data_IF_977797680747
#
_entry.id   IF_977797680747
#
_cell.length_a   1.000
_cell.length_b   1.000
_cell.length_c   1.000
_cell.angle_alpha   90.00
_cell.angle_beta   90.00
_cell.angle_gamma   90.00
#
_symmetry.space_group_name_H-M   'P 1'
#
loop_
_entity.id
_entity.type
_entity.pdbx_description
1 polymer ?
#
# COMPACT_ATOMS: atom_id res chain seq x y z
N UNK A 1 26.23 24.45 6.37
CA UNK A 1 25.69 23.41 5.13
C UNK A 1 24.53 22.42 5.50
N UNK A 2 23.71 22.68 5.52
CA UNK A 2 22.29 21.77 5.78
C UNK A 2 22.41 20.91 4.37
N UNK A 3 22.40 19.61 5.04
CA UNK A 3 22.80 18.64 3.31
C UNK A 3 20.96 18.35 2.77
N UNK A 4 20.94 18.85 2.02
CA UNK A 4 19.22 19.39 1.31
C UNK A 4 18.84 18.00 1.31
N UNK A 5 18.01 17.33 2.23
CA UNK A 5 17.57 16.02 2.26
C UNK A 5 16.96 15.97 0.95
N UNK A 6 17.41 14.89 -0.33
CA UNK A 6 16.28 14.70 -0.89
C UNK A 6 15.49 14.18 -1.04
N UNK A 7 14.01 14.40 -1.68
CA UNK A 7 12.85 13.49 -1.45
C UNK A 7 13.01 12.41 -1.03
N UNK A 8 12.11 11.13 -0.93
CA UNK A 8 12.16 10.06 -0.57
C UNK A 8 12.11 9.60 -2.18
N UNK A 9 11.63 10.10 -3.09
CA UNK A 9 11.58 9.60 -4.49
C UNK A 9 12.91 9.30 -4.86
N UNK A 10 13.83 10.48 -4.74
CA UNK A 10 14.96 10.71 -5.26
C UNK A 10 15.95 9.69 -4.31
N UNK A 11 15.59 9.61 -3.17
CA UNK A 11 16.75 8.39 -2.65
C UNK A 11 16.33 6.92 -2.94
N UNK A 12 14.69 6.29 -3.27
CA UNK A 12 14.57 5.66 -3.64
C UNK A 12 15.39 5.06 -5.32
N UNK A 13 15.56 6.19 -6.06
CA UNK A 13 16.03 5.64 -7.63
C UNK A 13 17.83 5.99 -7.66
N UNK A 14 18.36 6.42 -6.42
CA UNK A 14 19.61 6.28 -5.99
C UNK A 14 20.21 5.19 -5.90
N UNK A 15 21.38 4.74 -7.35
CA UNK A 15 21.77 3.75 -7.35
C UNK A 15 21.15 2.40 -7.91
N UNK A 16 20.08 2.56 -8.28
CA UNK A 16 19.11 2.21 -8.84
C UNK A 16 19.70 1.71 -10.54
N UNK A 17 19.66 0.41 -11.32
CA UNK A 17 19.56 0.39 -12.48
C UNK A 17 18.39 0.70 -13.22
N UNK A 18 18.51 1.14 -14.94
CA UNK A 18 17.23 1.65 -15.56
C UNK A 18 16.17 0.18 -15.59
N UNK A 19 16.59 -0.83 -15.58
CA UNK A 19 15.58 -2.32 -15.62
C UNK A 19 15.28 -2.34 -14.68
N UNK A 20 15.63 -1.81 -12.90
CA UNK A 20 15.11 -1.93 -11.76
C UNK A 20 14.09 -1.12 -11.35
N UNK A 21 14.25 0.28 -12.57
CA UNK A 21 13.78 1.63 -12.54
C UNK A 21 11.90 1.26 -13.23
N UNK A 22 12.52 0.21 -14.16
CA UNK A 22 11.33 -0.16 -15.01
C UNK A 22 10.43 -0.92 -14.69
N UNK A 23 11.09 -2.02 -13.31
CA UNK A 23 10.14 -2.62 -12.56
C UNK A 23 9.40 -2.28 -11.24
N UNK A 24 9.92 -0.82 -10.70
CA UNK A 24 9.03 -0.05 -10.50
C UNK A 24 7.47 0.42 -11.02
N UNK A 25 8.39 0.39 -12.43
CA UNK A 25 6.52 1.12 -13.40
C UNK A 25 5.66 0.40 -12.38
N UNK A 26 4.14 0.93 -12.61
CA UNK A 26 2.92 0.69 -12.22
C UNK A 26 2.78 -0.68 -13.13
N UNK A 27 2.06 -2.03 -12.55
CA UNK A 27 1.90 -2.62 -13.49
C UNK A 27 0.30 -2.77 -12.67
N UNK A 28 -0.66 -2.74 -13.09
CA UNK A 28 -2.08 -2.62 -12.61
C UNK A 28 -2.50 -4.24 -12.24
N UNK A 29 -2.02 -4.66 -13.70
CA UNK A 29 -2.53 -6.16 -13.84
C UNK A 29 -1.98 -7.27 -12.47
N UNK A 30 -0.86 -7.08 -12.24
CA UNK A 30 -0.15 -7.57 -11.43
C UNK A 30 -0.35 -7.20 -9.60
N UNK A 31 -0.77 -6.21 -10.09
CA UNK A 31 -0.91 -5.31 -8.44
C UNK A 31 -2.42 -5.61 -8.08
N UNK A 32 -3.09 -5.36 -8.95
CA UNK A 32 -4.60 -6.13 -8.79
C UNK A 32 -5.02 -7.95 -8.24
N UNK A 33 -3.93 -8.26 -8.97
CA UNK A 33 -4.08 -9.97 -9.01
C UNK A 33 -3.36 -10.01 -7.51
N UNK A 34 -2.17 -9.13 -7.00
CA UNK A 34 -1.21 -9.21 -5.51
C UNK A 34 -3.16 -9.46 -4.39
N UNK A 35 -3.04 -7.89 -4.89
CA UNK A 35 -4.57 -7.49 -3.67
C UNK A 35 -5.29 -8.41 -4.07
N UNK A 36 -5.70 -9.23 -4.26
CA UNK A 36 -6.46 -10.29 -4.60
C UNK A 36 -6.32 -11.53 -3.69
N UNK A 37 -4.85 -11.50 -3.98
CA UNK A 37 -4.21 -12.71 -3.48
C UNK A 37 -3.95 -12.73 -1.93
N UNK A 38 -3.83 -11.26 -1.51
CA UNK A 38 -3.35 -11.13 -0.17
C UNK A 38 -4.71 -10.88 0.32
N UNK A 39 -6.02 -10.37 0.02
CA UNK A 39 -7.29 -9.94 0.77
C UNK A 39 -8.32 -11.76 0.67
N UNK A 40 -7.44 -12.60 0.14
CA UNK A 40 -7.83 -13.90 0.13
C UNK A 40 -7.72 -14.78 1.50
N UNK A 41 -6.88 -14.11 2.37
CA UNK A 41 -6.42 -14.77 3.35
C UNK A 41 -7.19 -14.23 4.51
N UNK A 42 -8.36 -13.37 4.42
CA UNK A 42 -8.67 -13.15 5.37
C UNK A 42 -10.30 -13.40 5.60
N UNK A 43 -11.21 -13.84 6.51
CA UNK A 43 -12.32 -13.66 6.63
C UNK A 43 -13.36 -12.46 5.91
N UNK A 44 -13.88 -12.92 5.41
CA UNK A 44 -15.35 -12.45 4.65
C UNK A 44 -16.73 -12.75 5.48
N UNK A 45 -17.10 -11.91 6.13
CA UNK A 45 -19.12 -11.68 6.37
C UNK A 45 -19.71 -10.85 5.73
N UNK A 46 -19.89 -11.50 4.76
CA UNK A 46 -20.76 -10.30 3.64
C UNK A 46 -20.19 -9.31 3.04
N UNK A 47 -20.60 -8.19 3.05
CA UNK A 47 -19.68 -7.06 2.46
C UNK A 47 -18.20 -6.95 3.08
N UNK A 48 -18.40 -7.29 4.34
CA UNK A 48 -17.47 -6.89 5.50
C UNK A 48 -15.88 -7.81 5.08
N UNK A 49 -14.82 -7.25 5.23
CA UNK A 49 -13.41 -7.87 5.56
C UNK A 49 -12.92 -7.80 6.90
N UNK A 50 -12.87 -8.64 7.76
CA UNK A 50 -12.07 -8.55 9.08
C UNK A 50 -10.62 -8.39 8.38
N UNK A 51 -9.65 -7.68 9.11
CA UNK A 51 -8.54 -7.59 8.05
C UNK A 51 -8.00 -6.34 9.41
N UNK A 52 -6.48 -7.09 10.19
CA UNK A 52 -5.61 -6.37 11.19
C UNK A 52 -5.45 -4.86 10.34
N UNK A 53 -6.03 -3.75 10.88
CA UNK A 53 -5.48 -2.68 10.52
C UNK A 53 -4.62 -1.86 11.29
N UNK A 54 -3.62 -1.35 11.02
CA UNK A 54 -2.00 -0.05 11.72
C UNK A 54 -2.60 0.78 11.69
N UNK A 55 -1.74 1.61 12.46
CA UNK A 55 -2.27 2.94 12.60
C UNK A 55 -2.74 4.38 11.20
N UNK A 56 -1.57 3.79 10.18
CA UNK A 56 -1.49 4.19 9.06
C UNK A 56 -2.77 3.93 8.09
N UNK A 57 -3.46 2.72 7.59
CA UNK A 57 -4.36 1.93 7.59
C UNK A 57 -5.72 2.86 7.77
N UNK A 58 -5.89 2.73 9.18
CA UNK A 58 -6.61 3.50 9.76
C UNK A 58 -7.02 5.15 9.37
N UNK A 59 -6.35 5.60 9.41
CA UNK A 59 -6.20 7.20 8.76
C UNK A 59 -6.58 7.16 7.17
N UNK A 60 -6.09 6.67 6.52
CA UNK A 60 -6.15 6.45 5.21
C UNK A 60 -7.95 6.05 4.86
N UNK A 61 -8.51 5.20 5.41
CA UNK A 61 -9.62 4.92 5.44
C UNK A 61 -10.46 5.75 6.05
N UNK A 62 -10.89 6.61 6.99
CA UNK A 62 -11.09 7.73 7.36
C UNK A 62 -11.12 9.10 6.43
N UNK A 63 -9.99 8.90 6.05
CA UNK A 63 -9.93 9.85 5.12
C UNK A 63 -10.50 9.80 3.09
N UNK A 64 -10.59 8.32 3.47
CA UNK A 64 -11.74 7.59 2.02
C UNK A 64 -12.82 8.05 2.96
N UNK A 65 -13.41 8.21 3.90
CA UNK A 65 -14.55 7.81 4.22
C UNK A 65 -15.21 6.26 4.54
N UNK A 66 -14.25 5.53 4.43
CA UNK A 66 -14.44 3.97 4.52
C UNK A 66 -14.91 3.69 6.11
N UNK A 67 -16.32 3.08 6.49
CA UNK A 67 -16.76 3.00 7.31
C UNK A 67 -16.01 1.58 8.46
N UNK A 68 -15.28 2.06 9.48
CA UNK A 68 -14.82 0.68 10.25
C UNK A 68 -15.17 0.75 11.64
N UNK A 69 -15.59 -0.99 11.45
CA UNK A 69 -16.50 -1.64 13.21
C UNK A 69 -15.39 -2.28 13.63
N UNK A 70 -15.13 -2.07 14.90
CA UNK A 70 -14.18 -2.87 15.44
C UNK A 70 -14.67 -4.40 15.66
N UNK A 71 -13.99 -5.27 14.72
CA UNK A 71 -15.10 -6.58 15.31
C UNK A 71 -14.57 -7.49 16.34
N UNK A 72 -15.25 -7.94 16.95
CA UNK A 72 -15.38 -8.51 18.36
C UNK A 72 -14.37 -9.92 18.44
#
# INVERSE_FOLDING_TARGET
MGKKKRSKTQQGFMGMTIPQGMQLGKDEERDYLNSKKYIANFSIEGEFLKVPLNRAMRRHAKKMKIELKEAE
#
